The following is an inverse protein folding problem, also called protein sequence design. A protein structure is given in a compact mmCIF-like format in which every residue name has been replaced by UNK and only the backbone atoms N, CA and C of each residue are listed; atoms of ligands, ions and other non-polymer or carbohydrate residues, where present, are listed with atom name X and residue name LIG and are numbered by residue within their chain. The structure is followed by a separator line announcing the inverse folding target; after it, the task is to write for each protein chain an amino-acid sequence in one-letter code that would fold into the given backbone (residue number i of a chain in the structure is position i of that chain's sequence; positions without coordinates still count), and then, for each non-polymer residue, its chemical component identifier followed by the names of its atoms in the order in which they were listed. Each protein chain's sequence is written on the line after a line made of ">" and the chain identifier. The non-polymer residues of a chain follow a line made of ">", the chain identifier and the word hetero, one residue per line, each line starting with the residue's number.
data_IF_457439403592
#
_entry.id   IF_457439403592
#
_cell.length_a   1.000
_cell.length_b   1.000
_cell.length_c   1.000
_cell.angle_alpha   90.00
_cell.angle_beta   90.00
_cell.angle_gamma   90.00
#
_symmetry.space_group_name_H-M   'P 1'
#
loop_
_entity.id
_entity.type
_entity.pdbx_description
1 polymer ?
#
# COMPACT_ATOMS: atom_id res chain seq x y z
N UNK A 1 -14.94 -27.62 -16.13
CA UNK A 1 -16.27 -27.04 -17.30
C UNK A 1 -15.65 -25.82 -17.97
N UNK A 2 -14.86 -25.54 -19.08
CA UNK A 2 -14.29 -24.37 -19.43
C UNK A 2 -15.54 -23.29 -19.16
N UNK A 3 -14.95 -22.28 -18.52
CA UNK A 3 -15.88 -21.01 -18.76
C UNK A 3 -15.41 -20.13 -19.85
N UNK A 4 -16.42 -20.23 -20.73
CA UNK A 4 -16.36 -19.45 -21.98
C UNK A 4 -16.96 -17.82 -21.72
N UNK A 5 -15.56 -16.93 -21.34
CA UNK A 5 -16.30 -15.36 -21.51
C UNK A 5 -16.27 -15.13 -22.47
N UNK A 6 -17.83 -14.88 -22.75
CA UNK A 6 -17.54 -14.06 -24.27
C UNK A 6 -17.81 -12.38 -24.18
N UNK A 7 -16.27 -12.11 -24.77
CA UNK A 7 -16.71 -10.83 -24.54
C UNK A 7 -16.84 -9.78 -25.78
N UNK A 8 -17.54 -9.08 -25.33
CA UNK A 8 -18.03 -7.78 -26.01
C UNK A 8 -17.13 -7.18 -26.76
N UNK A 9 -17.09 -6.66 -28.54
CA UNK A 9 -16.20 -6.16 -29.11
C UNK A 9 -17.00 -5.01 -29.59
N UNK A 10 -16.20 -3.85 -29.91
CA UNK A 10 -17.10 -2.74 -30.78
C UNK A 10 -16.78 -2.61 -31.26
N UNK A 11 -16.75 -2.17 -32.77
CA UNK A 11 -16.01 -1.48 -33.52
C UNK A 11 -16.54 -0.15 -34.04
N UNK A 12 -16.34 0.83 -34.00
CA UNK A 12 -16.46 2.18 -34.29
C UNK A 12 -15.75 2.76 -35.80
N UNK A 13 -16.74 3.31 -36.47
CA UNK A 13 -16.24 4.12 -37.80
C UNK A 13 -15.28 3.48 -38.01
N UNK A 14 -15.55 1.82 -38.51
CA UNK A 14 -15.02 1.03 -39.02
C UNK A 14 -13.79 0.96 -39.24
N UNK A 15 -12.96 2.14 -38.09
CA UNK A 15 -11.31 2.21 -37.74
C UNK A 15 -10.84 2.12 -36.25
N UNK A 16 -12.00 2.37 -35.73
CA UNK A 16 -11.26 2.17 -34.03
C UNK A 16 -12.36 0.90 -33.54
N UNK A 17 -11.21 0.03 -32.54
CA UNK A 17 -11.80 -1.16 -31.92
C UNK A 17 -11.48 -0.88 -30.56
N UNK A 18 -12.83 -1.13 -30.05
CA UNK A 18 -12.82 -1.30 -28.34
C UNK A 18 -13.16 -2.27 -27.78
N UNK A 19 -12.37 -2.63 -26.63
CA UNK A 19 -12.37 -3.83 -25.78
C UNK A 19 -12.41 -3.38 -24.48
N UNK A 20 -13.92 -3.29 -24.01
CA UNK A 20 -14.81 -3.26 -22.98
C UNK A 20 -13.66 -3.90 -21.62
N UNK A 21 -13.60 -5.06 -21.93
CA UNK A 21 -12.67 -5.99 -21.02
C UNK A 21 -11.26 -5.83 -20.50
N UNK A 22 -10.62 -5.12 -21.57
CA UNK A 22 -9.51 -5.18 -21.32
C UNK A 22 -8.98 -3.42 -21.49
N UNK A 23 -10.37 -2.85 -21.56
CA UNK A 23 -10.08 -0.92 -21.02
C UNK A 23 -9.28 -0.53 -21.85
N UNK A 24 -9.21 -1.27 -23.41
CA UNK A 24 -8.02 -0.48 -24.67
C UNK A 24 -9.42 -0.41 -25.91
N UNK A 25 -8.72 0.93 -26.68
CA UNK A 25 -9.10 1.23 -27.84
C UNK A 25 -8.14 1.05 -28.74
N UNK A 26 -7.82 0.25 -29.95
CA UNK A 26 -6.91 0.48 -30.57
C UNK A 26 -7.44 0.79 -32.53
N UNK A 27 -6.63 0.74 -33.14
CA UNK A 27 -6.53 1.26 -34.19
C UNK A 27 -7.35 -0.01 -35.12
N UNK A 28 -8.07 -0.20 -36.21
CA UNK A 28 -8.44 -1.40 -37.20
C UNK A 28 -6.92 -1.86 -38.01
N UNK A 29 -6.43 -0.51 -38.39
CA UNK A 29 -5.53 -0.70 -39.08
C UNK A 29 -3.98 -0.76 -38.62
N UNK A 30 -4.04 -0.47 -37.68
CA UNK A 30 -2.24 0.16 -37.03
C UNK A 30 -2.44 -0.87 -35.59
N UNK A 31 -2.11 -1.77 -35.80
CA UNK A 31 -1.70 -2.58 -34.47
C UNK A 31 -1.19 -1.85 -33.39
N UNK A 32 -0.43 -0.89 -33.85
CA UNK A 32 0.59 -0.14 -32.67
C UNK A 32 -0.01 0.77 -32.10
N UNK A 33 -1.15 1.35 -32.81
CA UNK A 33 -1.71 2.24 -32.29
C UNK A 33 -2.81 1.85 -31.09
N UNK A 34 -2.55 1.68 -29.93
CA UNK A 34 -3.73 0.97 -28.68
C UNK A 34 -3.14 2.11 -27.80
N UNK A 35 -4.33 2.77 -26.73
CA UNK A 35 -4.77 3.59 -25.83
C UNK A 35 -5.23 2.80 -25.11
N UNK A 36 -4.89 2.54 -23.35
CA UNK A 36 -5.47 2.15 -22.41
C UNK A 36 -6.45 3.26 -21.99
N UNK A 37 -7.41 2.94 -21.22
CA UNK A 37 -8.47 3.70 -20.98
C UNK A 37 -8.49 3.06 -19.09
N UNK A 38 -8.79 3.88 -18.20
CA UNK A 38 -9.27 3.98 -17.24
C UNK A 38 -10.97 3.09 -16.73
N UNK A 39 -10.21 1.99 -15.69
CA UNK A 39 -11.54 1.08 -15.86
C UNK A 39 -12.62 2.23 -16.00
N UNK A 40 -13.36 3.66 -15.45
CA UNK A 40 -14.17 4.32 -15.18
C UNK A 40 -14.49 4.86 -16.60
N UNK A 41 -13.48 5.44 -17.41
CA UNK A 41 -13.68 5.86 -18.45
C UNK A 41 -14.27 5.10 -19.56
N UNK A 42 -13.37 3.53 -19.47
CA UNK A 42 -13.99 2.60 -20.28
C UNK A 42 -15.29 2.23 -19.84
N UNK A 43 -15.63 2.02 -19.18
CA UNK A 43 -17.02 1.92 -18.37
C UNK A 43 -18.47 2.87 -18.80
N UNK A 44 -17.94 4.30 -18.37
CA UNK A 44 -18.61 5.58 -19.78
C UNK A 44 -18.86 5.30 -20.58
N UNK A 45 -17.43 5.02 -21.56
CA UNK A 45 -17.69 4.10 -23.29
C UNK A 45 -18.29 3.25 -23.47
N UNK A 46 -18.61 2.40 -22.73
CA UNK A 46 -19.74 1.22 -22.98
C UNK A 46 -20.84 1.36 -22.85
N UNK A 47 -21.25 2.24 -22.07
CA UNK A 47 -22.84 3.23 -21.35
C UNK A 47 -23.05 3.56 -22.61
N UNK A 48 -22.11 4.67 -23.17
CA UNK A 48 -22.66 5.50 -24.37
C UNK A 48 -22.55 4.33 -25.53
N UNK A 49 -22.04 3.67 -25.84
CA UNK A 49 -22.47 2.82 -27.32
C UNK A 49 -23.53 1.97 -26.86
N UNK A 50 -23.93 1.00 -25.84
CA UNK A 50 -24.88 0.95 -25.78
C UNK A 50 -26.36 1.28 -25.87
N UNK A 51 -26.24 2.50 -25.42
CA UNK A 51 -27.68 3.27 -25.04
C UNK A 51 -27.34 4.17 -26.71
N UNK A 52 -26.40 4.45 -27.36
CA UNK A 52 -26.80 5.47 -28.68
C UNK A 52 -26.94 6.79 -28.63
N UNK A 53 -28.06 6.75 -27.16
CA UNK A 53 -28.58 8.02 -26.96
C UNK A 53 -28.48 8.63 -26.22
N UNK A 54 -28.71 10.14 -25.73
CA UNK A 54 -28.28 10.88 -24.23
C UNK A 54 -28.43 9.88 -22.98
N UNK A 55 -27.02 10.00 -22.43
CA UNK A 55 -26.73 8.93 -21.09
C UNK A 55 -26.98 10.29 -19.87
N UNK A 56 -28.06 10.00 -18.89
CA UNK A 56 -27.27 11.04 -17.72
C UNK A 56 -26.00 11.02 -17.05
N UNK A 57 -25.96 12.01 -16.46
CA UNK A 57 -24.43 12.00 -15.37
C UNK A 57 -24.51 10.65 -14.02
N UNK A 58 -26.09 10.84 -13.75
CA UNK A 58 -26.91 9.95 -12.84
C UNK A 58 -26.42 8.89 -13.33
N UNK A 59 -26.85 8.09 -14.46
CA UNK A 59 -26.48 6.43 -14.93
C UNK A 59 -25.36 6.50 -15.22
N UNK A 60 -23.90 7.72 -15.43
CA UNK A 60 -22.75 7.28 -15.90
C UNK A 60 -22.65 6.91 -14.33
N UNK A 61 -22.51 7.97 -13.49
CA UNK A 61 -21.83 7.76 -11.91
C UNK A 61 -22.24 6.09 -11.24
N UNK A 62 -23.41 5.59 -11.68
CA UNK A 62 -24.15 4.37 -10.96
C UNK A 62 -23.10 3.04 -11.96
N UNK A 63 -23.04 3.16 -13.25
CA UNK A 63 -22.62 2.33 -14.06
C UNK A 63 -21.12 2.40 -13.90
N UNK A 64 -20.39 3.37 -14.52
CA UNK A 64 -19.04 3.51 -14.20
C UNK A 64 -18.41 3.07 -12.79
N UNK A 65 -18.87 3.79 -11.56
CA UNK A 65 -18.21 3.16 -10.00
C UNK A 65 -19.14 2.30 -9.53
N UNK A 66 -19.80 1.09 -10.29
CA UNK A 66 -20.70 -0.02 -10.01
C UNK A 66 -19.44 -0.68 -9.41
N UNK A 67 -19.68 -1.21 -7.38
CA UNK A 67 -19.16 -2.13 -6.89
C UNK A 67 -17.44 -1.69 -6.40
N UNK A 68 -17.05 -0.08 -6.76
CA UNK A 68 -16.03 0.41 -6.40
C UNK A 68 -16.09 0.43 -4.82
N UNK A 69 -17.16 1.24 -4.33
CA UNK A 69 -17.07 1.51 -3.34
C UNK A 69 -17.15 3.26 -2.65
N UNK A 70 -16.50 4.13 -4.07
CA UNK A 70 -16.41 5.36 -4.07
C UNK A 70 -17.47 5.91 -4.73
N UNK A 71 -17.74 7.34 -4.22
CA UNK A 71 -18.92 8.09 -4.87
C UNK A 71 -18.14 8.89 -5.04
N UNK A 72 -18.08 9.04 -6.69
CA UNK A 72 -17.55 10.45 -7.51
C UNK A 72 -17.57 11.55 -7.28
N UNK A 73 -16.67 12.69 -7.41
CA UNK A 73 -17.10 14.30 -7.78
C UNK A 73 -17.35 14.06 -8.90
N UNK A 74 -17.90 15.29 -9.20
CA UNK A 74 -18.35 15.70 -10.82
C UNK A 74 -17.53 15.92 -11.06
N UNK A 75 -16.14 16.49 -10.67
CA UNK A 75 -14.78 16.46 -11.71
C UNK A 75 -14.62 14.64 -12.23
N UNK A 76 -14.82 14.19 -11.11
CA UNK A 76 -14.20 12.58 -11.84
C UNK A 76 -14.79 12.44 -12.78
N UNK A 77 -15.71 12.51 -12.88
CA UNK A 77 -16.80 11.83 -14.38
C UNK A 77 -16.35 12.75 -15.91
N UNK A 78 -16.14 14.00 -15.19
CA UNK A 78 -15.57 15.03 -16.68
C UNK A 78 -14.27 14.52 -16.98
N UNK A 79 -12.87 14.06 -16.14
CA UNK A 79 -12.29 13.47 -16.14
C UNK A 79 -12.25 11.98 -16.84
N UNK A 80 -13.30 11.49 -16.20
CA UNK A 80 -13.14 10.36 -17.57
C UNK A 80 -13.81 10.41 -18.85
N UNK A 81 -14.20 11.21 -19.33
CA UNK A 81 -15.18 11.71 -20.57
C UNK A 81 -14.25 12.07 -21.34
N UNK A 82 -13.10 12.83 -20.59
CA UNK A 82 -12.00 13.86 -20.95
C UNK A 82 -10.63 12.60 -21.45
N UNK A 83 -10.39 11.90 -20.59
CA UNK A 83 -9.32 10.51 -21.03
C UNK A 83 -10.23 9.51 -21.99
N UNK A 84 -11.41 9.81 -22.45
CA UNK A 84 -12.17 8.47 -23.25
C UNK A 84 -11.74 9.58 -24.82
N UNK A 85 -12.07 11.26 -24.61
CA UNK A 85 -12.12 11.60 -26.12
C UNK A 85 -10.59 11.68 -26.25
N UNK A 86 -9.57 12.27 -25.43
CA UNK A 86 -8.26 12.10 -25.38
C UNK A 86 -7.72 10.94 -26.57
N UNK A 87 -7.75 9.96 -25.92
CA UNK A 87 -7.41 8.27 -26.67
C UNK A 87 -8.62 8.26 -27.50
N UNK A 88 -9.67 8.88 -28.19
CA UNK A 88 -10.34 8.45 -29.45
C UNK A 88 -8.94 9.55 -30.55
N UNK A 89 -8.42 10.36 -30.10
CA UNK A 89 -7.85 11.68 -30.97
C UNK A 89 -6.44 11.03 -31.11
N UNK A 90 -5.53 10.66 -30.15
CA UNK A 90 -4.55 9.60 -29.92
C UNK A 90 -4.45 8.74 -31.02
N UNK A 91 -5.64 8.38 -31.61
CA UNK A 91 -6.09 6.63 -32.47
C UNK A 91 -6.59 7.05 -33.42
N UNK A 92 -7.24 8.37 -34.13
CA UNK A 92 -8.04 8.81 -35.24
C UNK A 92 -7.85 10.32 -35.32
N UNK A 93 -6.77 10.19 -36.45
CA UNK A 93 -6.41 11.77 -36.89
C UNK A 93 -7.34 12.30 -37.55
N UNK A 94 -8.61 11.51 -37.44
CA UNK A 94 -9.70 12.54 -38.58
C UNK A 94 -10.63 13.51 -38.54
N UNK A 95 -10.30 13.88 -36.85
CA UNK A 95 -10.36 14.97 -35.78
C UNK A 95 -12.52 15.21 -35.86
N UNK A 96 -12.43 13.64 -35.75
CA UNK A 96 -13.84 13.10 -35.15
C UNK A 96 -14.40 13.86 -33.92
N UNK A 97 -15.56 14.54 -33.58
CA UNK A 97 -15.68 14.33 -31.78
C UNK A 97 -16.23 12.84 -31.88
N UNK A 98 -16.22 12.11 -30.81
CA UNK A 98 -16.73 10.60 -31.01
C UNK A 98 -18.22 11.01 -29.89
N UNK A 99 -17.93 11.76 -29.14
CA UNK A 99 -18.54 11.93 -27.46
C UNK A 99 -18.71 13.29 -27.31
N UNK A 100 -20.77 13.59 -27.72
CA UNK A 100 -20.88 14.99 -27.87
C UNK A 100 -21.37 14.85 -26.03
N UNK A 101 -21.36 16.52 -25.51
CA UNK A 101 -21.78 16.72 -23.95
C UNK A 101 -23.39 17.83 -24.58
N UNK A 102 -24.32 16.69 -23.41
CA UNK A 102 -25.20 17.83 -23.51
C UNK A 102 -25.25 18.27 -22.28
N UNK A 103 -25.25 19.97 -22.38
CA UNK A 103 -24.58 20.61 -21.19
C UNK A 103 -25.99 20.83 -19.68
N UNK A 104 -25.79 20.20 -18.79
CA UNK A 104 -26.05 20.07 -17.64
C UNK A 104 -27.75 18.65 -17.48
N UNK A 105 -27.21 18.30 -18.59
CA UNK A 105 -27.85 16.42 -18.55
C UNK A 105 -26.92 15.49 -18.40
N UNK A 106 -26.14 15.25 -19.54
CA UNK A 106 -24.94 14.39 -19.50
C UNK A 106 -24.44 13.90 -21.08
N UNK A 107 -24.27 13.07 -21.62
CA UNK A 107 -22.93 12.76 -22.61
C UNK A 107 -24.03 12.22 -23.43
N UNK A 108 -23.74 12.19 -24.61
CA UNK A 108 -23.84 11.00 -25.64
C UNK A 108 -22.81 10.62 -26.74
N UNK A 109 -23.12 9.17 -27.66
CA UNK A 109 -22.01 9.10 -28.49
C UNK A 109 -22.44 9.92 -29.69
N UNK A 110 -21.76 10.40 -30.52
CA UNK A 110 -22.28 11.36 -31.46
C UNK A 110 -22.92 10.12 -32.52
N UNK A 111 -23.87 10.73 -33.28
CA UNK A 111 -24.78 9.77 -33.99
C UNK A 111 -23.87 9.08 -35.21
N UNK A 112 -22.91 10.30 -35.81
CA UNK A 112 -22.79 10.11 -36.89
C UNK A 112 -21.49 8.64 -36.66
N UNK A 113 -20.73 8.53 -35.65
CA UNK A 113 -20.30 7.43 -35.45
C UNK A 113 -20.94 5.82 -35.49
N UNK A 114 -20.60 5.40 -36.56
CA UNK A 114 -21.21 3.75 -36.39
C UNK A 114 -20.77 3.40 -35.89
N UNK A 115 -21.52 1.82 -35.00
CA UNK A 115 -21.15 1.06 -34.27
C UNK A 115 -21.67 -0.05 -34.96
N UNK A 116 -20.71 -1.03 -34.91
CA UNK A 116 -21.10 -2.53 -34.85
C UNK A 116 -20.11 -3.49 -33.78
N UNK A 117 -21.22 -4.22 -33.05
CA UNK A 117 -21.20 -5.03 -32.24
C UNK A 117 -20.25 -6.57 -32.24
N UNK A 118 -19.37 -7.20 -32.22
CA UNK A 118 -18.61 -8.60 -32.53
C UNK A 118 -19.01 -8.88 -31.33
N UNK A 119 -19.75 -10.11 -31.09
CA UNK A 119 -18.74 -11.21 -29.78
C UNK A 119 -18.12 -12.42 -30.62
N UNK A 120 -17.04 -12.65 -29.88
CA UNK A 120 -16.15 -13.32 -30.07
C UNK A 120 -15.76 -13.94 -29.02
N UNK A 121 -15.93 -15.54 -29.31
CA UNK A 121 -15.45 -16.60 -28.56
C UNK A 121 -13.76 -16.78 -28.21
N UNK A 122 -13.42 -16.55 -26.96
CA UNK A 122 -11.95 -16.80 -26.61
C UNK A 122 -12.11 -18.06 -25.64
N UNK A 123 -11.36 -19.37 -26.00
CA UNK A 123 -10.84 -20.30 -25.02
C UNK A 123 -9.49 -19.54 -24.35
N UNK A 124 -10.01 -19.52 -22.88
CA UNK A 124 -8.63 -19.40 -21.91
C UNK A 124 -7.32 -19.87 -22.31
N UNK A 125 -6.58 -19.10 -23.05
CA UNK A 125 -5.44 -19.61 -23.61
C UNK A 125 -4.23 -18.69 -23.17
N UNK A 126 -3.12 -18.86 -21.84
CA UNK A 126 -2.42 -17.67 -21.80
C UNK A 126 -1.56 -17.92 -22.82
N UNK A 127 -0.96 -16.31 -23.32
CA UNK A 127 0.05 -16.07 -24.36
C UNK A 127 1.22 -16.27 -24.29
N UNK A 128 1.86 -17.72 -24.59
CA UNK A 128 3.15 -17.75 -25.33
C UNK A 128 3.14 -17.03 -26.52
N UNK A 129 4.23 -16.60 -26.61
CA UNK A 129 4.29 -15.66 -27.38
C UNK A 129 4.93 -15.79 -28.59
N UNK A 130 5.43 -16.88 -29.56
CA UNK A 130 6.29 -16.93 -30.96
C UNK A 130 5.28 -16.87 -32.43
N UNK A 131 5.81 -16.05 -33.20
CA UNK A 131 6.29 -15.43 -33.85
C UNK A 131 5.56 -15.82 -35.66
N UNK A 132 5.71 -15.20 -36.64
CA UNK A 132 6.35 -14.23 -36.87
C UNK A 132 5.64 -13.54 -38.48
N UNK A 133 6.02 -12.16 -38.85
CA UNK A 133 6.46 -12.36 -39.90
C UNK A 133 7.48 -10.84 -40.84
N UNK A 134 8.69 -11.20 -41.06
CA UNK A 134 9.79 -10.68 -41.42
C UNK A 134 9.28 -9.45 -42.54
N UNK A 135 9.77 -8.41 -42.95
CA UNK A 135 11.19 -7.74 -43.14
C UNK A 135 11.37 -6.49 -42.89
N UNK A 136 10.94 -5.64 -42.31
CA UNK A 136 11.47 -4.21 -42.20
C UNK A 136 11.53 -3.95 -41.09
N UNK A 137 11.40 -4.79 -40.17
CA UNK A 137 11.64 -5.12 -38.87
C UNK A 137 12.99 -5.21 -37.51
N UNK A 138 13.76 -5.40 -38.79
CA UNK A 138 15.64 -5.85 -38.03
C UNK A 138 15.69 -4.34 -36.54
N UNK A 139 15.57 -3.14 -37.15
CA UNK A 139 16.36 -2.36 -36.74
C UNK A 139 15.55 -1.43 -35.67
N UNK A 140 14.07 -1.26 -36.00
CA UNK A 140 13.48 -0.96 -35.05
C UNK A 140 12.54 -2.07 -33.69
N UNK A 141 12.60 -3.24 -33.76
CA UNK A 141 12.37 -4.49 -33.07
C UNK A 141 13.85 -4.70 -31.94
N UNK A 142 15.05 -4.36 -32.20
CA UNK A 142 16.13 -4.47 -31.54
C UNK A 142 16.44 -2.81 -30.69
N UNK A 143 15.67 -1.81 -31.12
CA UNK A 143 15.25 -0.36 -30.40
C UNK A 143 14.02 -0.87 -29.60
N UNK A 144 12.95 -1.52 -29.58
CA UNK A 144 11.78 -1.54 -29.43
C UNK A 144 12.22 -2.76 -28.31
N UNK A 145 12.82 -3.65 -28.19
CA UNK A 145 13.40 -5.02 -27.42
C UNK A 145 14.57 -4.58 -25.95
N UNK A 146 15.03 -3.47 -26.53
CA UNK A 146 16.37 -2.90 -25.58
C UNK A 146 15.23 -1.67 -24.69
N UNK A 147 14.28 -0.84 -25.53
CA UNK A 147 13.69 0.12 -24.34
C UNK A 147 13.05 -0.95 -23.31
N UNK A 148 12.25 -1.79 -23.91
CA UNK A 148 11.17 -2.96 -23.32
C UNK A 148 12.01 -2.93 -22.29
N UNK A 149 12.92 -4.12 -22.45
CA UNK A 149 14.19 -4.37 -21.67
C UNK A 149 14.94 -4.01 -20.53
N UNK A 150 15.53 -2.28 -20.87
CA UNK A 150 15.29 -1.70 -19.81
C UNK A 150 14.56 -0.81 -19.22
N UNK A 151 12.99 -0.75 -19.66
CA UNK A 151 12.01 -0.40 -18.96
C UNK A 151 11.40 -1.15 -17.74
N UNK A 152 11.49 -2.67 -18.07
CA UNK A 152 11.15 -3.69 -17.40
C UNK A 152 12.27 -3.99 -16.56
N UNK A 153 13.66 -3.63 -16.62
CA UNK A 153 14.74 -3.31 -15.51
C UNK A 153 14.50 -2.45 -15.30
N UNK A 154 14.16 -1.20 -15.08
CA UNK A 154 13.97 0.37 -14.38
C UNK A 154 13.17 0.14 -13.52
N UNK A 155 12.19 -0.68 -13.99
CA UNK A 155 10.97 -0.97 -13.11
C UNK A 155 11.27 -1.65 -12.26
N UNK A 156 11.68 -2.86 -12.37
CA UNK A 156 12.34 -4.00 -11.08
C UNK A 156 12.83 -2.99 -10.23
N UNK A 157 14.16 -2.67 -10.91
CA UNK A 157 15.22 -1.72 -10.15
C UNK A 157 14.39 -0.68 -9.43
N UNK A 158 13.72 -0.13 -9.69
CA UNK A 158 13.08 1.19 -8.72
C UNK A 158 12.46 0.14 -7.75
N UNK A 159 11.89 -0.89 -8.18
CA UNK A 159 10.93 -1.43 -6.85
C UNK A 159 12.15 -2.35 -6.00
N UNK A 160 12.97 -2.56 -6.65
CA UNK A 160 14.00 -2.60 -5.50
C UNK A 160 14.59 -1.55 -4.39
N UNK A 161 14.78 -0.49 -5.15
CA UNK A 161 15.04 0.57 -4.55
C UNK A 161 13.82 1.08 -3.42
N UNK A 162 12.84 1.26 -3.84
CA UNK A 162 11.39 1.05 -2.97
C UNK A 162 11.44 0.08 -1.49
N UNK A 163 11.55 -0.91 -2.15
CA UNK A 163 11.68 -2.04 -0.88
C UNK A 163 13.11 -1.96 -0.17
N UNK A 164 14.23 -1.62 -0.54
CA UNK A 164 15.53 -1.32 0.73
C UNK A 164 14.79 -0.31 1.27
N UNK A 165 14.75 0.83 0.68
CA UNK A 165 14.13 2.30 1.31
C UNK A 165 13.16 1.61 2.75
N UNK A 166 12.27 0.90 2.05
CA UNK A 166 11.17 0.83 3.16
C UNK A 166 11.60 -0.36 4.77
N UNK A 167 13.06 -1.23 3.97
CA UNK A 167 13.38 -2.50 4.85
C UNK A 167 14.33 -1.34 5.94
N UNK A 168 14.97 -0.21 5.30
CA UNK A 168 15.98 0.72 5.97
C UNK A 168 14.84 1.13 7.14
N UNK A 169 13.86 2.19 6.64
CA UNK A 169 12.90 2.82 7.67
C UNK A 169 12.44 1.93 8.78
N UNK A 170 12.18 0.91 8.53
CA UNK A 170 11.42 -0.27 9.30
C UNK A 170 12.83 -0.56 10.88
N UNK A 171 14.12 -1.14 10.14
CA UNK A 171 15.05 -1.39 10.86
C UNK A 171 15.36 0.19 11.42
N UNK A 172 15.01 1.02 10.72
CA UNK A 172 15.60 2.35 11.58
C UNK A 172 14.87 3.14 12.83
N UNK A 173 13.03 2.59 12.76
CA UNK A 173 12.29 2.81 13.85
C UNK A 173 12.39 1.08 14.50
N UNK A 174 12.67 0.13 14.39
CA UNK A 174 13.18 -0.52 15.34
C UNK A 174 14.61 -0.22 16.26
N UNK A 175 15.66 0.50 15.81
CA UNK A 175 16.73 0.91 15.94
C UNK A 175 16.34 1.69 16.95
N UNK A 176 15.94 2.78 16.50
CA UNK A 176 14.74 4.15 17.53
C UNK A 176 14.07 3.65 19.11
N UNK A 177 13.16 2.51 18.82
CA UNK A 177 12.40 2.49 19.99
C UNK A 177 13.46 1.99 20.73
N UNK A 178 14.34 0.75 20.43
CA UNK A 178 15.45 -0.03 21.06
C UNK A 178 15.96 1.12 21.99
N UNK A 179 16.84 1.97 21.06
CA UNK A 179 17.73 2.67 21.88
C UNK A 179 16.78 3.91 23.13
N UNK A 180 15.59 4.32 22.37
CA UNK A 180 14.33 5.13 23.27
C UNK A 180 13.79 4.06 24.57
N UNK A 181 13.49 2.81 24.70
CA UNK A 181 13.68 2.09 25.45
C UNK A 181 15.41 1.69 26.76
N UNK A 182 16.32 1.97 25.59
CA UNK A 182 17.64 2.17 26.85
C UNK A 182 17.63 3.71 27.84
N UNK A 183 17.41 4.42 26.64
CA UNK A 183 17.31 5.61 27.38
C UNK A 183 16.60 6.09 28.60
N UNK A 184 14.92 5.05 28.85
CA UNK A 184 14.52 4.87 29.56
C UNK A 184 14.90 5.09 30.94
N UNK A 185 15.83 3.87 30.63
CA UNK A 185 17.07 3.58 32.55
C UNK A 185 18.02 4.71 32.36
N UNK A 186 18.46 5.58 32.08
CA UNK A 186 19.58 6.69 32.00
C UNK A 186 19.58 7.16 33.02
N UNK A 187 17.80 7.86 33.65
CA UNK A 187 17.60 8.19 34.57
C UNK A 187 17.24 7.54 35.90
N UNK A 188 18.06 6.09 35.79
CA UNK A 188 17.86 5.16 37.34
C UNK A 188 19.26 5.78 38.15
N UNK A 189 19.36 6.02 39.26
CA UNK A 189 20.55 6.47 40.60
C UNK A 189 20.91 5.25 40.87
N UNK A 190 22.49 4.93 41.30
CA UNK A 190 23.21 3.91 41.68
C UNK A 190 24.07 3.37 41.40
N UNK A 191 24.82 2.32 41.65
CA UNK A 191 24.33 0.90 43.03
C UNK A 191 23.98 1.34 43.96
N UNK A 192 22.86 1.60 45.02
CA UNK A 192 22.68 1.32 45.79
C UNK A 192 23.05 0.23 46.44
N UNK A 193 23.94 0.10 47.51
CA UNK A 193 24.19 -1.28 48.08
C UNK A 193 23.76 -1.51 49.49
N UNK A 194 22.81 -2.35 49.69
CA UNK A 194 21.81 -2.50 50.68
C UNK A 194 22.85 -4.04 51.66
N UNK A 195 23.12 -3.28 52.77
CA UNK A 195 23.59 -4.13 53.68
C UNK A 195 23.16 -5.42 54.07
N UNK A 196 23.88 -6.53 53.71
CA UNK A 196 23.59 -7.96 53.84
C UNK A 196 22.76 -8.61 52.48
N UNK A 197 23.15 -7.70 51.16
CA UNK A 197 23.05 -8.12 49.73
C UNK A 197 23.53 -7.99 48.70
N UNK A 198 24.22 -8.90 48.02
CA UNK A 198 25.05 -8.59 46.37
C UNK A 198 24.85 -8.04 45.48
N UNK A 199 23.17 -7.57 45.64
CA UNK A 199 22.93 -7.20 44.54
C UNK A 199 22.97 -5.39 44.20
N UNK A 200 23.06 -4.59 43.11
CA UNK A 200 23.42 -3.47 42.94
C UNK A 200 21.50 -3.01 42.62
N UNK A 201 21.45 -2.36 43.28
CA UNK A 201 19.99 -1.78 43.62
C UNK A 201 20.39 -0.16 41.93
N UNK A 202 18.85 0.20 41.51
CA UNK A 202 19.22 1.34 40.55
C UNK A 202 17.40 1.48 40.68
N UNK A 203 17.40 2.94 41.17
CA UNK A 203 16.20 3.43 41.78
C UNK A 203 15.97 4.66 40.23
N UNK A 204 14.27 4.76 39.90
CA UNK A 204 13.71 5.56 39.21
C UNK A 204 13.85 6.65 39.82
N UNK A 205 13.85 8.17 38.98
CA UNK A 205 14.55 8.99 39.34
C UNK A 205 13.09 10.02 40.45
N UNK A 206 12.27 9.55 39.79
CA UNK A 206 11.48 10.08 41.26
C UNK A 206 11.23 9.85 42.23
N UNK A 207 11.77 8.06 43.07
CA UNK A 207 11.76 7.43 44.07
C UNK A 207 13.10 8.19 44.51
N UNK A 208 12.29 8.68 46.36
CA UNK A 208 13.93 8.47 47.26
C UNK A 208 13.97 7.66 47.47
N UNK A 209 14.85 7.52 47.75
CA UNK A 209 16.03 6.50 48.86
C UNK A 209 15.87 6.07 50.13
N UNK A 210 14.80 6.69 51.22
CA UNK A 210 13.99 6.52 52.56
C UNK A 210 12.81 5.07 51.90
N UNK A 211 12.13 5.14 50.66
CA UNK A 211 11.15 4.38 50.35
C UNK A 211 12.03 2.99 50.16
N UNK A 212 13.29 2.65 50.01
CA UNK A 212 13.81 1.57 49.92
C UNK A 212 14.32 0.96 50.79
N UNK A 213 14.38 1.70 52.06
CA UNK A 213 14.74 0.78 53.78
C UNK A 213 13.85 0.41 54.41
N UNK A 214 12.48 0.60 53.73
CA UNK A 214 11.38 -0.39 54.07
C UNK A 214 10.60 -1.32 53.16
N UNK A 215 11.34 -2.03 52.12
CA UNK A 215 11.07 -2.86 51.51
C UNK A 215 11.65 -3.71 51.68
N UNK A 216 11.26 -5.43 51.73
CA UNK A 216 11.71 -6.69 52.52
C UNK A 216 12.24 -7.28 50.92
N UNK A 217 13.52 -6.96 50.19
CA UNK A 217 14.04 -7.70 49.63
C UNK A 217 14.39 -9.17 49.60
N UNK A 218 14.17 -9.61 51.06
CA UNK A 218 14.80 -11.32 51.14
C UNK A 218 14.33 -12.52 50.26
N UNK A 219 12.81 -11.68 48.99
CA UNK A 219 12.64 -12.61 48.08
C UNK A 219 14.04 -12.79 46.41
N UNK A 220 14.87 -11.56 46.82
CA UNK A 220 15.44 -11.47 45.12
C UNK A 220 16.60 -12.38 45.55
N UNK A 221 17.13 -13.80 44.85
CA UNK A 221 17.84 -14.36 45.09
C UNK A 221 19.13 -13.82 43.57
N UNK A 222 19.93 -12.77 44.58
CA UNK A 222 21.19 -12.24 43.40
C UNK A 222 22.35 -13.26 42.91
N UNK A 223 22.14 -14.26 43.07
CA UNK A 223 23.23 -15.48 42.28
C UNK A 223 23.05 -15.24 40.97
N UNK A 224 22.37 -14.74 39.69
CA UNK A 224 22.26 -15.13 38.65
C UNK A 224 22.13 -13.56 37.68
N UNK A 225 21.38 -12.76 38.72
CA UNK A 225 20.84 -11.56 38.15
C UNK A 225 21.12 -10.44 39.61
N UNK A 226 22.18 -10.02 39.41
CA UNK A 226 22.74 -8.98 40.41
C UNK A 226 22.42 -7.41 40.38
N UNK A 227 22.07 -6.81 38.94
CA UNK A 227 21.28 -5.90 38.75
C UNK A 227 19.88 -5.55 38.61
N UNK A 228 19.17 -4.37 39.88
CA UNK A 228 17.92 -4.75 40.18
C UNK A 228 17.80 -3.20 39.95
N UNK A 229 16.67 -2.86 38.97
CA UNK A 229 15.65 -1.45 38.53
C UNK A 229 14.59 -1.60 39.45
N UNK A 230 14.43 -0.90 40.16
CA UNK A 230 13.38 -0.22 41.28
C UNK A 230 12.57 0.68 40.93
N UNK A 231 11.10 0.34 40.07
CA UNK A 231 10.28 1.70 40.08
C UNK A 231 8.97 1.73 40.83
N UNK A 232 8.93 2.96 41.34
CA UNK A 232 7.84 3.02 42.50
C UNK A 232 6.97 3.96 41.86
N UNK A 233 5.66 3.87 41.98
CA UNK A 233 4.51 4.25 41.01
C UNK A 233 3.98 5.21 41.92
N UNK A 234 4.33 6.68 42.00
CA UNK A 234 3.66 8.00 43.18
C UNK A 234 2.10 7.61 42.90
N UNK A 235 1.13 6.81 42.69
CA UNK A 235 0.05 6.90 42.76
C UNK A 235 -0.66 5.43 42.41
N UNK A 236 0.43 4.25 43.21
CA UNK A 236 0.28 3.06 43.23
C UNK A 236 0.96 2.70 44.07
N UNK A 237 -0.13 1.34 45.18
CA UNK A 237 1.09 0.82 45.59
C UNK A 237 1.52 -0.37 45.17
N UNK A 238 1.38 -0.17 43.59
CA UNK A 238 2.44 -1.38 42.72
C UNK A 238 3.78 -0.71 42.76
N UNK A 239 4.68 -1.80 43.19
CA UNK A 239 6.17 -1.43 42.89
C UNK A 239 6.90 -2.89 41.53
N UNK A 240 7.36 -1.95 40.38
CA UNK A 240 7.89 -2.66 39.46
C UNK A 240 8.95 -2.93 39.94
N UNK A 241 9.94 -3.85 39.57
CA UNK A 241 11.37 -4.15 39.89
C UNK A 241 11.96 -5.79 38.87
N UNK A 242 13.08 -5.04 38.22
CA UNK A 242 13.39 -5.38 37.19
C UNK A 242 14.76 -6.04 37.54
N UNK A 243 15.19 -7.52 37.00
CA UNK A 243 16.11 -7.97 37.79
C UNK A 243 16.81 -8.02 36.20
N UNK A 244 18.04 -7.93 36.28
CA UNK A 244 18.97 -8.52 34.94
C UNK A 244 20.32 -9.02 35.71
N UNK A 245 20.81 -9.95 34.24
CA UNK A 245 22.04 -10.20 34.84
C UNK A 245 23.25 -9.13 34.67
N UNK A 246 23.55 -8.30 34.26
CA UNK A 246 24.49 -7.22 33.58
C UNK A 246 23.24 -5.84 33.39
N UNK A 247 24.11 -4.22 33.63
CA UNK A 247 23.80 -3.19 33.55
C UNK A 247 22.84 -3.09 31.78
N UNK A 248 21.33 -2.23 32.13
CA UNK A 248 20.98 -2.46 30.98
C UNK A 248 21.47 -0.59 30.43
N UNK A 249 22.32 -1.72 29.23
CA UNK A 249 22.75 -0.82 28.06
C UNK A 249 22.48 -1.17 26.73
N UNK A 250 23.07 -0.14 25.91
CA UNK A 250 22.78 -0.37 24.33
C UNK A 250 23.05 -2.19 24.13
N UNK A 251 23.86 -3.22 25.06
CA UNK A 251 23.39 -4.21 24.96
C UNK A 251 22.65 -5.82 25.08
N UNK A 252 22.47 -6.86 24.38
CA UNK A 252 21.77 -7.26 24.43
C UNK A 252 21.53 -8.19 26.23
N UNK A 253 20.37 -7.52 26.98
CA UNK A 253 21.02 -8.70 28.45
C UNK A 253 19.58 -9.36 29.39
N UNK A 254 19.73 -10.09 29.81
CA UNK A 254 18.62 -10.95 30.07
C UNK A 254 18.24 -10.74 31.41
N UNK A 255 17.03 -9.91 31.52
CA UNK A 255 16.26 -9.48 32.17
C UNK A 255 15.19 -10.14 32.57
N UNK A 256 14.33 -10.31 33.82
CA UNK A 256 13.11 -10.69 34.21
C UNK A 256 12.35 -9.55 35.18
N UNK A 257 11.23 -9.34 34.79
CA UNK A 257 9.98 -7.88 35.64
C UNK A 257 9.06 -8.90 36.52
N UNK A 258 8.95 -8.45 37.47
CA UNK A 258 7.93 -8.61 38.76
C UNK A 258 7.26 -7.80 39.36
N UNK A 259 6.10 -7.87 39.03
CA UNK A 259 5.13 -6.96 40.20
C UNK A 259 4.59 -7.39 41.49
N UNK A 260 5.32 -6.12 42.18
CA UNK A 260 4.84 -6.16 43.64
C UNK A 260 3.74 -5.75 44.39
N UNK A 261 2.73 -5.78 44.84
CA UNK A 261 1.75 -5.44 45.60
C UNK A 261 2.00 -4.70 46.83
N UNK A 262 1.86 -3.45 47.27
CA UNK A 262 2.64 -2.90 48.22
C UNK A 262 2.23 -3.60 49.70
N UNK A 263 0.72 -4.25 50.09
CA UNK A 263 0.73 -4.98 51.30
C UNK A 263 1.72 -5.97 51.48
N UNK A 264 3.01 -6.70 50.90
CA UNK A 264 3.10 -7.81 51.19
C UNK A 264 4.75 -7.57 50.80
N UNK A 265 5.36 -6.36 50.54
CA UNK A 265 6.48 -5.75 50.86
C UNK A 265 7.39 -4.89 51.78
N UNK A 266 6.12 -3.82 52.01
CA UNK A 266 6.80 -3.16 53.06
C UNK A 266 7.09 -4.05 54.68
N UNK A 267 8.10 -3.82 55.14
CA UNK A 267 7.67 -3.70 56.71
C UNK A 267 6.78 -3.74 57.29
N UNK A 268 5.90 -4.08 57.99
CA UNK A 268 5.63 -3.84 59.22
C UNK A 268 6.07 -3.55 60.21
N UNK A 269 6.28 -1.96 60.72
CA UNK A 269 6.41 -1.81 62.22
C UNK A 269 5.39 -2.37 63.15
#
# INVERSE_FOLDING_TARGET
>A
MLVICMQNIYVLNDSVVFWPEKNLLSDISDDSKRVQLTGPAARCLELLILRKTLVLQSELYEYAWQGSGVIPSPNTLYQSISVTRRAFREICANGTDYILTETRKGFRLNPAVSVLAKMQDFPDVHPEKEMSKASEDRHTSELLNNIKGKLVRLKLMTFIIIAVIFSGMLTFEIYTVKTRGYAFFEGYRGPILIPGSTCNFFLSPQNDKSRLSDLNFSFLKCHYRSYIYVTILPYSPNISVISCDRVINSVPVKCGAMSLRGGNVFKKQ
#
